data_IF_918430976143
#
_entry.id   IF_918430976143
#
_cell.length_a   1.000
_cell.length_b   1.000
_cell.length_c   1.000
_cell.angle_alpha   90.00
_cell.angle_beta   90.00
_cell.angle_gamma   90.00
#
_symmetry.space_group_name_H-M   'P 1'
#
loop_
_entity.id
_entity.type
_entity.pdbx_description
1 polymer ?
#
# COMPACT_ATOMS: atom_id res chain seq x y z
N UNK A 1 32.54 17.73 8.95
CA UNK A 1 30.89 17.96 8.68
C UNK A 1 30.81 17.44 6.99
N UNK A 2 31.35 18.13 6.27
CA UNK A 2 31.56 17.15 4.85
C UNK A 2 32.06 15.89 5.05
N UNK A 3 33.01 15.48 5.66
CA UNK A 3 33.43 14.24 5.94
C UNK A 3 32.47 13.34 6.28
N UNK A 4 31.53 13.66 7.64
CA UNK A 4 30.34 12.89 8.14
C UNK A 4 29.24 12.20 6.70
N UNK A 5 28.96 13.38 6.00
CA UNK A 5 27.77 13.19 5.47
C UNK A 5 28.29 12.44 4.30
N UNK A 6 29.86 12.66 3.79
CA UNK A 6 30.35 11.48 2.81
C UNK A 6 30.19 10.25 2.96
N UNK A 7 30.80 10.01 4.54
CA UNK A 7 30.86 8.83 5.19
C UNK A 7 29.27 8.15 5.00
N UNK A 8 28.04 8.90 5.28
CA UNK A 8 26.38 8.24 5.87
C UNK A 8 25.94 7.93 4.60
N UNK A 9 26.82 8.72 2.98
CA UNK A 9 26.17 7.90 1.69
C UNK A 9 26.41 7.00 1.36
N UNK A 10 27.63 6.59 1.57
CA UNK A 10 27.90 5.35 1.22
C UNK A 10 27.15 4.00 1.79
N UNK A 11 26.81 3.52 2.90
CA UNK A 11 25.72 2.62 3.31
C UNK A 11 24.61 2.93 2.78
N UNK A 12 23.72 3.87 2.30
CA UNK A 12 22.71 4.43 1.76
C UNK A 12 22.71 4.06 0.39
N UNK A 13 23.60 4.11 -0.34
CA UNK A 13 23.90 3.62 -1.77
C UNK A 13 24.06 2.12 -2.10
N UNK A 14 24.92 1.68 -1.04
CA UNK A 14 25.15 0.25 -1.22
C UNK A 14 24.05 -0.85 -1.07
N UNK A 15 22.94 0.04 0.35
CA UNK A 15 21.75 -0.67 0.41
C UNK A 15 21.18 -0.76 -1.17
N UNK A 16 20.90 0.52 -1.56
CA UNK A 16 19.68 0.46 -2.79
C UNK A 16 20.11 -0.43 -4.26
N UNK A 17 21.87 -0.21 -4.23
CA UNK A 17 22.56 -0.93 -5.29
C UNK A 17 22.38 -2.87 -5.49
N UNK A 18 22.16 -3.21 -3.95
CA UNK A 18 21.91 -4.43 -3.51
C UNK A 18 20.74 -4.55 -3.47
N UNK A 19 19.78 -3.58 -3.27
CA UNK A 19 18.28 -4.13 -3.96
C UNK A 19 17.51 -3.89 -5.26
N UNK A 20 18.76 -3.53 -6.14
CA UNK A 20 18.13 -3.31 -7.51
C UNK A 20 18.07 -4.75 -8.28
N UNK A 21 19.21 -5.69 -8.28
CA UNK A 21 19.03 -7.09 -8.53
C UNK A 21 18.02 -7.70 -8.10
N UNK A 22 17.75 -7.78 -6.76
CA UNK A 22 16.72 -8.64 -6.14
C UNK A 22 15.16 -8.03 -6.35
N UNK A 23 15.37 -6.60 -7.12
CA UNK A 23 13.98 -6.33 -7.37
C UNK A 23 13.71 -6.63 -8.89
N UNK A 24 14.64 -6.74 -10.02
CA UNK A 24 14.79 -7.22 -11.48
C UNK A 24 14.64 -8.19 -11.70
N UNK A 25 15.00 -8.82 -10.39
CA UNK A 25 15.03 -10.48 -11.05
C UNK A 25 14.13 -11.28 -10.43
N UNK A 26 12.82 -10.28 -10.33
CA UNK A 26 11.37 -11.40 -9.17
C UNK A 26 10.67 -11.28 -10.53
N UNK A 27 10.80 -13.07 -10.42
CA UNK A 27 9.61 -13.56 -11.53
C UNK A 27 8.70 -15.07 -10.49
N UNK A 28 7.94 -14.07 -10.52
CA UNK A 28 6.30 -15.19 -9.87
C UNK A 28 5.76 -16.27 -11.21
N UNK A 29 5.81 -16.92 -10.82
CA UNK A 29 4.88 -18.52 -11.30
C UNK A 29 3.47 -18.16 -11.24
N UNK A 30 2.84 -17.95 -12.71
CA UNK A 30 1.38 -18.29 -12.64
C UNK A 30 1.21 -19.47 -11.32
N UNK A 31 -0.66 -19.28 -10.63
CA UNK A 31 -1.37 -20.30 -10.25
C UNK A 31 -1.14 -21.69 -10.99
N UNK A 32 -0.89 -23.09 -10.45
CA UNK A 32 -1.16 -24.23 -11.09
C UNK A 32 -2.32 -23.84 -11.94
N UNK A 33 -2.70 -25.22 -12.81
CA UNK A 33 -4.46 -24.78 -13.42
C UNK A 33 -4.71 -25.54 -12.84
N UNK A 34 -4.69 -26.31 -12.06
CA UNK A 34 -5.58 -27.21 -10.65
C UNK A 34 -5.67 -26.28 -9.36
N UNK A 35 -5.17 -25.23 -9.07
CA UNK A 35 -5.31 -24.48 -8.08
C UNK A 35 -6.24 -23.86 -7.35
N UNK A 36 -6.76 -24.48 -6.55
CA UNK A 36 -8.14 -23.60 -6.06
C UNK A 36 -8.26 -21.87 -6.12
N UNK A 37 -9.42 -21.30 -5.61
CA UNK A 37 -9.79 -20.11 -5.73
C UNK A 37 -9.03 -19.56 -4.01
N UNK A 38 -9.31 -19.94 -3.70
CA UNK A 38 -8.64 -20.10 -2.49
C UNK A 38 -6.86 -19.57 -2.15
N UNK A 39 -6.03 -20.88 -2.61
CA UNK A 39 -4.71 -21.19 -3.31
C UNK A 39 -4.37 -19.98 -3.83
N UNK A 40 -5.25 -19.45 -4.85
CA UNK A 40 -4.54 -18.25 -5.78
C UNK A 40 -4.76 -17.05 -5.05
N UNK A 41 -5.82 -16.89 -4.28
CA UNK A 41 -6.08 -15.72 -3.34
C UNK A 41 -4.69 -15.54 -2.51
N UNK A 42 -4.74 -16.78 -1.61
CA UNK A 42 -2.92 -16.86 -0.70
C UNK A 42 -2.12 -16.49 -1.53
N UNK A 43 -1.86 -16.74 -2.66
CA UNK A 43 -0.60 -16.74 -3.40
C UNK A 43 -0.03 -15.08 -3.95
N UNK A 44 -1.19 -14.82 -4.60
CA UNK A 44 -1.45 -13.64 -5.30
C UNK A 44 -1.70 -12.31 -3.80
N UNK A 45 -1.93 -12.44 -2.86
CA UNK A 45 -1.78 -11.85 -1.59
C UNK A 45 -0.18 -11.70 -0.94
N UNK A 46 0.35 -12.84 -1.03
CA UNK A 46 1.75 -13.11 -0.67
C UNK A 46 2.11 -12.42 -1.32
N UNK A 47 2.46 -12.81 -2.89
CA UNK A 47 3.01 -11.48 -3.61
C UNK A 47 2.50 -9.89 -3.41
N UNK A 48 1.70 -9.98 -3.45
CA UNK A 48 1.59 -8.13 -2.94
C UNK A 48 2.34 -7.73 -1.69
N UNK A 49 1.98 -9.12 -0.78
CA UNK A 49 3.26 -8.19 -0.04
C UNK A 49 4.50 -7.97 0.35
N UNK A 50 5.17 -9.13 -0.94
CA UNK A 50 6.52 -8.86 -1.44
C UNK A 50 7.09 -7.83 -1.94
N UNK A 51 6.31 -7.55 -2.93
CA UNK A 51 6.04 -5.93 -3.55
C UNK A 51 5.98 -4.69 -2.49
N UNK A 52 5.33 -4.70 -1.79
CA UNK A 52 4.90 -3.89 -0.66
C UNK A 52 6.01 -3.08 0.44
N UNK A 53 6.53 -4.00 0.74
CA UNK A 53 7.96 -4.41 1.81
C UNK A 53 9.23 -3.64 0.68
N UNK A 54 9.13 -4.45 -1.07
CA UNK A 54 10.01 -4.11 -1.60
C UNK A 54 10.25 -2.43 -1.78
N UNK A 55 9.06 -2.32 -2.08
CA UNK A 55 8.09 -0.53 -2.73
C UNK A 55 8.87 0.11 -1.22
N UNK A 56 8.65 -0.67 -0.19
CA UNK A 56 8.80 0.79 1.42
C UNK A 56 10.79 0.66 1.39
N UNK A 57 11.22 -0.28 0.87
CA UNK A 57 12.84 -0.55 1.20
C UNK A 57 13.47 0.50 0.48
N UNK A 58 13.03 0.38 -0.88
CA UNK A 58 13.63 1.29 -2.11
C UNK A 58 13.26 2.80 -2.20
N UNK A 59 11.82 2.83 -1.50
CA UNK A 59 11.71 4.59 -1.26
C UNK A 59 12.41 5.07 -0.27
N UNK A 60 12.50 4.11 1.14
CA UNK A 60 13.59 4.48 1.79
C UNK A 60 14.90 4.95 1.74
N UNK A 61 15.16 3.89 0.97
CA UNK A 61 17.06 4.30 0.46
C UNK A 61 16.95 6.15 -0.25
N UNK A 62 16.03 5.63 -1.45
CA UNK A 62 15.50 6.99 -2.20
C UNK A 62 15.86 7.95 -1.16
N UNK A 63 14.87 8.38 -0.42
CA UNK A 63 14.51 9.51 0.54
C UNK A 63 16.49 9.59 1.39
N UNK A 64 16.57 8.48 1.79
CA UNK A 64 17.54 8.82 2.51
C UNK A 64 18.97 9.45 1.73
N UNK A 65 19.04 8.52 0.49
CA UNK A 65 19.85 9.50 -0.25
C UNK A 65 19.52 10.62 -0.62
N UNK A 66 18.27 11.09 -1.22
CA UNK A 66 18.45 12.36 -1.11
C UNK A 66 18.29 13.43 -0.08
N UNK A 67 18.09 12.81 1.16
CA UNK A 67 18.40 14.30 2.23
C UNK A 67 19.52 14.42 2.31
N UNK A 68 20.55 13.37 2.62
CA UNK A 68 22.01 12.68 2.60
C UNK A 68 22.63 14.25 1.38
N UNK A 69 21.94 14.14 0.04
CA UNK A 69 22.33 14.72 -0.63
C UNK A 69 22.17 16.77 -0.56
N UNK A 70 21.02 16.43 -0.21
CA UNK A 70 20.65 18.04 0.36
C UNK A 70 21.65 18.67 1.55
N UNK A 71 21.46 17.89 2.64
CA UNK A 71 22.61 18.33 3.42
C UNK A 71 23.68 19.03 2.91
N UNK A 72 23.81 17.93 2.25
CA UNK A 72 25.63 18.71 1.65
C UNK A 72 25.56 19.74 0.91
N UNK A 73 24.57 19.45 0.20
CA UNK A 73 24.27 21.16 -0.36
C UNK A 73 23.79 22.44 0.04
N UNK A 74 23.57 21.99 1.44
CA UNK A 74 23.01 23.30 2.41
C UNK A 74 24.26 23.43 3.01
N UNK A 75 25.17 22.56 3.45
CA UNK A 75 26.63 22.27 4.00
C UNK A 75 27.32 23.48 3.30
N UNK A 76 27.57 22.99 1.49
CA UNK A 76 28.18 23.59 1.08
C UNK A 76 27.98 24.97 0.70
N UNK A 77 26.80 25.53 0.68
CA UNK A 77 26.07 27.01 0.65
C UNK A 77 26.83 27.65 1.80
N UNK A 78 27.03 27.07 3.41
CA UNK A 78 27.28 27.55 4.09
C UNK A 78 28.82 28.23 3.86
N UNK A 79 29.50 27.85 3.19
CA UNK A 79 31.00 28.06 3.36
C UNK A 79 31.40 29.13 2.79
N UNK A 80 31.75 29.67 3.38
CA UNK A 80 32.13 31.54 2.89
C UNK A 80 33.45 31.38 2.19
N UNK A 81 34.26 30.35 2.37
CA UNK A 81 35.95 30.23 1.76
C UNK A 81 35.72 29.93 0.32
N UNK A 82 36.01 30.48 -0.91
CA UNK A 82 36.09 30.11 -2.45
C UNK A 82 36.58 28.78 -2.33
N UNK A 83 38.01 28.74 -1.63
CA UNK A 83 39.00 27.88 -1.85
C UNK A 83 38.45 25.95 -1.38
N UNK A 84 37.58 26.40 -0.37
CA UNK A 84 37.00 25.14 0.22
C UNK A 84 35.67 24.55 -0.35
N UNK A 85 34.74 25.91 -1.12
CA UNK A 85 33.84 25.87 -1.36
C UNK A 85 34.16 24.80 -2.61
N UNK A 86 35.03 25.19 -3.71
CA UNK A 86 35.40 24.36 -4.66
C UNK A 86 35.98 23.41 -4.47
N UNK A 87 36.67 23.14 -3.37
CA UNK A 87 37.01 21.28 -2.98
C UNK A 87 35.59 20.51 -2.86
N UNK A 88 35.04 21.10 -2.29
CA UNK A 88 33.80 20.55 -1.86
C UNK A 88 32.58 20.12 -2.91
N UNK A 89 32.80 21.18 -3.67
CA UNK A 89 32.07 20.87 -5.10
C UNK A 89 32.38 19.90 -5.70
N UNK A 90 33.89 20.10 -6.08
CA UNK A 90 34.80 19.10 -6.89
C UNK A 90 34.46 17.47 -5.98
N UNK A 91 34.19 17.86 -4.85
CA UNK A 91 34.17 15.74 -4.15
C UNK A 91 32.32 15.17 -4.67
N UNK A 92 31.68 16.64 -4.37
CA UNK A 92 30.36 16.66 -4.76
C UNK A 92 30.22 16.01 -6.40
N UNK A 93 30.60 16.67 -7.11
CA UNK A 93 30.65 15.78 -8.16
C UNK A 93 30.92 14.79 -8.53
N UNK A 94 31.95 14.06 -8.19
CA UNK A 94 32.56 12.86 -8.19
C UNK A 94 31.77 11.83 -7.68
N UNK A 95 30.97 11.99 -6.75
CA UNK A 95 30.08 11.12 -5.89
C UNK A 95 28.84 10.83 -6.22
N UNK A 96 28.38 12.18 -6.77
CA UNK A 96 26.83 12.01 -7.96
C UNK A 96 26.93 11.70 -9.14
N UNK A 97 27.98 12.62 -9.98
CA UNK A 97 28.28 12.04 -11.61
C UNK A 97 28.79 10.87 -11.60
N UNK A 98 28.14 10.02 -12.84
CA UNK A 98 28.83 8.98 -13.78
C UNK A 98 27.95 7.91 -13.32
N UNK A 99 28.04 6.94 -14.08
CA UNK A 99 27.66 5.69 -13.90
C UNK A 99 27.11 5.04 -13.21
N UNK A 100 27.95 5.30 -12.07
CA UNK A 100 27.93 4.37 -10.57
C UNK A 100 27.64 5.74 -9.30
N UNK A 101 26.89 6.98 -9.89
CA UNK A 101 27.14 8.17 -9.19
C UNK A 101 25.42 8.01 -8.67
N UNK A 102 25.50 8.87 -7.58
CA UNK A 102 24.22 9.08 -6.72
C UNK A 102 22.99 9.45 -7.60
N UNK A 103 23.00 10.06 -8.83
CA UNK A 103 22.29 10.46 -9.59
C UNK A 103 21.56 8.91 -10.51
N UNK A 104 22.50 8.43 -11.26
CA UNK A 104 22.12 7.04 -11.72
C UNK A 104 21.36 6.58 -10.96
N UNK A 105 22.53 6.12 -10.06
CA UNK A 105 21.65 5.34 -8.99
C UNK A 105 20.23 5.25 -8.35
N UNK A 106 19.63 6.67 -8.34
CA UNK A 106 18.53 7.03 -7.99
C UNK A 106 17.40 6.89 -9.19
N UNK A 107 17.92 7.19 -10.27
CA UNK A 107 17.00 6.95 -11.71
C UNK A 107 16.73 5.51 -11.84
N UNK A 108 18.05 4.34 -11.28
CA UNK A 108 16.87 3.17 -11.08
C UNK A 108 16.34 2.75 -10.78
N UNK A 109 16.96 3.36 -9.35
CA UNK A 109 15.92 3.15 -7.77
C UNK A 109 14.16 3.37 -8.57
N UNK A 110 14.26 4.59 -8.86
CA UNK A 110 12.69 5.32 -9.52
C UNK A 110 12.14 4.26 -10.74
N UNK A 111 12.93 3.63 -11.28
CA UNK A 111 12.53 3.03 -12.62
C UNK A 111 12.11 1.50 -11.92
N UNK A 112 12.50 1.30 -10.89
CA UNK A 112 12.46 -0.29 -10.03
C UNK A 112 10.91 0.11 -9.51
N UNK A 113 10.92 1.45 -8.68
CA UNK A 113 9.58 1.63 -8.21
C UNK A 113 8.49 1.22 -9.28
N UNK A 114 8.43 2.14 -10.69
CA UNK A 114 7.91 1.95 -11.61
C UNK A 114 7.21 0.55 -11.75
N UNK A 115 8.09 -0.08 -12.06
CA UNK A 115 8.14 -1.91 -11.82
C UNK A 115 7.16 -2.68 -11.03
N UNK A 116 7.95 -1.84 -9.92
CA UNK A 116 7.05 -2.95 -8.96
C UNK A 116 5.40 -2.49 -8.49
N UNK A 117 5.37 -0.79 -8.88
CA UNK A 117 4.18 -0.79 -8.92
C UNK A 117 2.93 -1.02 -10.02
N UNK A 118 3.34 -1.17 -11.83
CA UNK A 118 3.01 -1.75 -12.21
C UNK A 118 2.68 -3.41 -11.93
N UNK A 119 3.50 -4.42 -10.92
CA UNK A 119 3.55 -5.70 -11.16
C UNK A 119 2.47 -5.50 -9.45
N UNK A 120 2.76 -4.88 -8.84
CA UNK A 120 1.40 -4.62 -7.49
C UNK A 120 0.11 -4.28 -8.63
N UNK A 121 -0.19 -3.56 -8.98
CA UNK A 121 -1.63 -3.36 -9.90
C UNK A 121 -2.20 -4.14 -10.40
N UNK A 122 -0.90 -5.05 -11.50
CA UNK A 122 -1.14 -6.40 -11.93
C UNK A 122 -1.80 -7.67 -10.89
N UNK A 123 -1.29 -7.78 -9.47
CA UNK A 123 -1.67 -8.75 -8.59
C UNK A 123 -3.44 -8.03 -7.88
N UNK A 124 -2.92 -6.53 -7.90
CA UNK A 124 -4.70 -6.36 -7.26
C UNK A 124 -5.82 -6.48 -8.18
N UNK A 125 -5.36 -6.23 -9.33
CA UNK A 125 -6.34 -6.37 -10.68
C UNK A 125 -6.91 -8.27 -10.27
N UNK A 126 -6.26 -8.90 -10.58
CA UNK A 126 -5.93 -10.50 -10.52
C UNK A 126 -6.69 -10.90 -8.88
N UNK A 127 -6.41 -10.37 -7.97
CA UNK A 127 -7.40 -10.61 -6.83
C UNK A 127 -9.00 -9.90 -6.84
N UNK A 128 -8.89 -8.71 -7.07
CA UNK A 128 -10.01 -8.16 -7.96
C UNK A 128 -11.14 -9.10 -8.42
N UNK A 129 -10.46 -9.86 -10.20
CA UNK A 129 -10.99 -10.78 -10.41
C UNK A 129 -11.35 -11.94 -9.70
N UNK A 130 -10.77 -13.03 -9.20
CA UNK A 130 -10.90 -14.18 -8.29
C UNK A 130 -12.12 -13.51 -7.13
N UNK A 131 -12.18 -12.42 -6.87
CA UNK A 131 -13.74 -11.76 -6.13
C UNK A 131 -15.05 -11.70 -6.60
N UNK A 132 -14.72 -11.43 -8.06
CA UNK A 132 -15.63 -11.33 -8.97
C UNK A 132 -16.46 -12.68 -9.78
N UNK A 133 -15.05 -13.70 -9.59
CA UNK A 133 -15.68 -15.37 -9.91
C UNK A 133 -16.13 -15.60 -9.19
N UNK A 134 -15.94 -15.57 -7.58
CA UNK A 134 -16.52 -16.45 -6.81
C UNK A 134 -18.15 -15.98 -6.90
N UNK A 135 -18.41 -14.47 -8.04
CA UNK A 135 -19.99 -14.96 -7.80
C UNK A 135 -20.88 -15.64 -8.76
N UNK A 136 -19.73 -16.59 -9.66
CA UNK A 136 -20.55 -16.99 -11.23
C UNK A 136 -20.38 -18.37 -10.83
N UNK A 137 -19.70 -19.18 -9.50
CA UNK A 137 -19.96 -19.99 -9.29
C UNK A 137 -21.12 -20.71 -9.09
N UNK A 138 -22.47 -20.18 -9.03
CA UNK A 138 -23.44 -20.87 -8.34
C UNK A 138 -24.95 -21.03 -9.41
N UNK A 139 -24.22 -20.74 -10.96
CA UNK A 139 -25.53 -21.39 -11.78
C UNK A 139 -24.94 -22.55 -13.11
N UNK A 140 -25.03 -23.68 -12.15
CA UNK A 140 -25.85 -24.99 -13.30
C UNK A 140 -25.96 -25.85 -12.05
N UNK A 141 -27.50 -25.96 -11.99
CA UNK A 141 -28.12 -27.27 -11.85
C UNK A 141 -29.70 -26.84 -10.98
N UNK A 142 -31.02 -27.09 -12.00
CA UNK A 142 -31.96 -27.78 -11.50
C UNK A 142 -33.26 -26.83 -11.45
N UNK A 143 -34.44 -27.39 -11.12
CA UNK A 143 -35.46 -26.89 -12.85
C UNK A 143 -36.53 -26.16 -11.66
N UNK A 144 -37.61 -25.48 -12.36
CA UNK A 144 -38.28 -23.97 -12.05
C UNK A 144 -39.34 -24.02 -11.12
N UNK A 145 -39.63 -23.27 -10.08
CA UNK A 145 -40.30 -22.67 -9.20
C UNK A 145 -40.15 -21.28 -8.31
N UNK A 146 -40.58 -20.62 -9.29
CA UNK A 146 -41.12 -18.97 -8.83
C UNK A 146 -40.09 -17.83 -8.50
N UNK A 147 -40.34 -16.69 -8.61
CA UNK A 147 -39.57 -15.58 -8.91
C UNK A 147 -38.88 -15.00 -7.73
N UNK A 148 -37.82 -15.59 -7.30
CA UNK A 148 -37.40 -14.93 -6.23
C UNK A 148 -36.56 -13.31 -6.62
N UNK A 149 -37.09 -12.27 -6.33
CA UNK A 149 -36.69 -10.60 -6.71
C UNK A 149 -35.05 -10.81 -6.43
N UNK A 150 -34.41 -10.23 -7.52
CA UNK A 150 -32.61 -10.77 -7.28
C UNK A 150 -32.76 -8.67 -6.69
N UNK A 151 -32.27 -9.01 -5.23
CA UNK A 151 -31.59 -8.17 -4.37
C UNK A 151 -30.39 -7.49 -4.86
N UNK A 152 -30.13 -7.42 -6.26
CA UNK A 152 -28.68 -6.98 -6.27
C UNK A 152 -28.06 -5.66 -5.36
N UNK A 153 -26.73 -6.31 -5.10
CA UNK A 153 -25.38 -5.92 -4.11
C UNK A 153 -26.31 -4.67 -4.18
N UNK A 154 -26.70 -4.21 -1.97
CA UNK A 154 -27.06 -2.97 -2.12
C UNK A 154 -25.35 -2.78 -1.54
N UNK A 155 -25.34 -1.41 -2.16
CA UNK A 155 -23.87 -0.61 -1.84
C UNK A 155 -23.94 -0.50 -0.38
N UNK A 156 -23.37 -0.51 0.29
CA UNK A 156 -23.34 -0.49 2.13
C UNK A 156 -23.32 1.76 1.84
N UNK A 157 -24.28 2.00 2.14
CA UNK A 157 -24.15 3.40 2.54
C UNK A 157 -23.11 3.65 3.40
N UNK A 158 -22.42 4.62 3.06
CA UNK A 158 -21.89 5.46 3.85
C UNK A 158 -21.93 6.38 5.00
N UNK A 159 -21.62 6.49 6.00
CA UNK A 159 -21.89 7.36 6.98
C UNK A 159 -21.29 9.07 7.43
N UNK A 160 -21.36 10.27 7.42
CA UNK A 160 -20.18 10.81 7.32
C UNK A 160 -20.29 11.77 8.57
N UNK A 161 -21.54 11.66 9.42
CA UNK A 161 -21.61 11.96 10.93
C UNK A 161 -23.11 12.95 10.77
N UNK A 162 -23.66 13.17 9.89
CA UNK A 162 -24.94 13.55 9.62
C UNK A 162 -26.21 13.35 10.62
N UNK A 163 -26.49 13.76 11.42
CA UNK A 163 -27.54 13.27 12.21
C UNK A 163 -29.04 12.82 11.83
N UNK A 164 -28.76 13.60 10.33
CA UNK A 164 -30.48 13.34 9.82
C UNK A 164 -30.65 12.06 9.14
N UNK A 165 -29.10 11.60 8.44
CA UNK A 165 -29.32 10.43 8.01
C UNK A 165 -28.57 9.32 8.30
N UNK A 166 -28.51 9.45 10.16
CA UNK A 166 -28.29 8.53 10.56
C UNK A 166 -29.37 7.57 10.88
N UNK A 167 -30.62 7.42 10.85
CA UNK A 167 -31.82 6.64 11.43
C UNK A 167 -32.02 5.99 9.97
N UNK A 168 -31.58 6.09 9.09
CA UNK A 168 -31.52 6.20 7.28
C UNK A 168 -30.59 4.73 7.23
N UNK A 169 -29.08 5.33 7.73
CA UNK A 169 -28.12 4.47 7.77
C UNK A 169 -28.05 3.19 8.38
N UNK A 170 -28.21 3.55 9.89
CA UNK A 170 -28.34 2.23 10.47
C UNK A 170 -29.72 1.31 10.17
N UNK A 171 -31.03 1.81 10.38
CA UNK A 171 -31.91 1.14 9.49
C UNK A 171 -31.30 0.32 8.28
N UNK A 172 -30.38 0.70 7.65
CA UNK A 172 -30.11 -0.12 6.03
C UNK A 172 -29.01 -1.67 6.72
N UNK A 173 -27.65 -0.84 7.77
CA UNK A 173 -26.70 -1.10 7.85
C UNK A 173 -27.24 -2.35 9.23
N UNK A 174 -28.27 -2.13 10.16
CA UNK A 174 -29.29 -3.33 10.95
C UNK A 174 -29.48 -4.18 10.22
N UNK A 175 -29.98 -4.38 9.26
CA UNK A 175 -30.68 -5.11 8.04
C UNK A 175 -29.61 -6.21 7.41
N UNK A 176 -28.46 -5.02 6.66
CA UNK A 176 -27.44 -5.68 6.12
C UNK A 176 -26.20 -6.52 7.01
N UNK A 177 -25.83 -6.28 8.53
CA UNK A 177 -24.82 -6.56 9.06
C UNK A 177 -24.86 -7.28 10.00
N UNK A 178 -25.39 -6.08 11.15
CA UNK A 178 -26.33 -6.22 12.66
C UNK A 178 -26.96 -7.89 12.52
N UNK A 179 -28.16 -7.76 11.90
CA UNK A 179 -28.84 -8.96 12.20
C UNK A 179 -28.05 -10.05 11.78
N UNK A 180 -26.93 -10.02 11.18
CA UNK A 180 -26.59 -11.64 10.73
C UNK A 180 -25.79 -12.06 11.80
N UNK A 181 -25.46 -13.15 11.24
CA UNK A 181 -25.09 -14.33 12.65
C UNK A 181 -23.23 -14.50 12.54
N UNK A 182 -22.57 -13.20 12.42
CA UNK A 182 -21.54 -12.84 11.90
C UNK A 182 -20.70 -11.80 13.29
N UNK A 183 -19.22 -12.71 13.68
CA UNK A 183 -19.05 -11.83 15.01
C UNK A 183 -19.06 -10.63 15.56
N UNK A 184 -19.17 -9.98 16.84
CA UNK A 184 -18.73 -8.60 16.72
C UNK A 184 -17.76 -7.92 16.39
N UNK A 185 -16.15 -8.65 16.11
CA UNK A 185 -15.23 -7.87 15.85
C UNK A 185 -15.40 -7.57 14.16
N UNK A 186 -16.70 -8.02 13.08
CA UNK A 186 -16.50 -8.42 11.69
C UNK A 186 -17.46 -6.97 11.71
N UNK A 187 -18.42 -6.90 12.52
CA UNK A 187 -19.71 -6.13 12.42
C UNK A 187 -18.74 -4.77 12.92
N UNK A 188 -17.79 -4.78 13.55
CA UNK A 188 -17.04 -3.65 14.27
C UNK A 188 -16.38 -2.87 13.03
N UNK A 189 -15.21 -3.82 11.83
CA UNK A 189 -14.85 -3.32 11.04
C UNK A 189 -15.27 -3.18 9.81
N UNK A 190 -16.33 -3.87 9.91
CA UNK A 190 -17.55 -3.09 8.78
C UNK A 190 -18.20 -2.15 8.67
N UNK A 191 -18.39 -1.65 10.04
CA UNK A 191 -19.15 -0.36 10.51
C UNK A 191 -17.73 0.33 10.10
N UNK A 192 -16.56 0.35 10.81
CA UNK A 192 -15.86 1.31 10.38
C UNK A 192 -15.37 1.66 8.84
N UNK A 193 -15.28 0.23 7.89
CA UNK A 193 -15.15 0.49 6.51
C UNK A 193 -16.56 1.27 6.07
N UNK A 194 -17.76 1.54 6.68
CA UNK A 194 -18.76 2.59 6.31
C UNK A 194 -18.76 4.23 6.71
N UNK A 195 -17.80 4.16 7.89
CA UNK A 195 -17.91 5.21 8.38
C UNK A 195 -17.31 6.20 7.50
N UNK A 196 -16.89 7.74 7.43
CA UNK A 196 -16.31 8.58 6.87
C UNK A 196 -16.01 9.98 7.50
N UNK A 197 -15.38 10.89 7.36
CA UNK A 197 -15.53 11.92 7.79
C UNK A 197 -15.52 12.54 9.39
N UNK A 198 -16.49 12.87 9.84
CA UNK A 198 -15.91 13.56 10.84
C UNK A 198 -17.25 11.83 11.65
N UNK A 199 -17.67 11.13 11.46
CA UNK A 199 -17.98 10.02 11.83
C UNK A 199 -16.80 8.95 12.21
N UNK A 200 -16.12 8.82 11.44
CA UNK A 200 -14.89 7.84 11.43
C UNK A 200 -13.93 8.85 12.47
N UNK A 201 -13.88 9.99 12.39
CA UNK A 201 -12.76 11.10 13.50
C UNK A 201 -13.58 10.28 14.97
N UNK A 202 -14.58 10.34 15.29
CA UNK A 202 -15.31 9.57 16.72
C UNK A 202 -14.98 8.29 16.92
N UNK A 203 -14.80 7.63 16.04
CA UNK A 203 -14.77 6.34 16.40
C UNK A 203 -13.08 5.81 16.57
N UNK A 204 -12.69 6.71 15.16
CA UNK A 204 -10.82 6.35 15.91
C UNK A 204 -10.49 6.36 17.67
N UNK A 205 -11.36 7.17 18.00
CA UNK A 205 -10.81 7.26 19.96
C UNK A 205 -10.82 5.76 20.51
N UNK A 206 -11.57 4.30 19.52
CA UNK A 206 -12.08 3.40 20.36
C UNK A 206 -10.84 2.55 19.68
N UNK A 207 -10.56 1.27 20.52
CA UNK A 207 -9.84 0.25 19.72
C UNK A 207 -10.73 -0.74 19.09
N UNK A 208 -10.09 -1.25 18.33
CA UNK A 208 -11.03 -2.05 17.57
C UNK A 208 -11.16 -3.75 18.59
N UNK A 209 -11.43 -3.75 19.37
CA UNK A 209 -12.28 -4.99 20.33
C UNK A 209 -13.54 -5.39 20.02
N UNK A 210 -13.80 -6.28 20.28
CA UNK A 210 -14.89 -7.00 20.20
C UNK A 210 -16.13 -6.10 21.19
N UNK A 211 -15.99 -5.94 22.47
CA UNK A 211 -15.85 -5.24 23.07
C UNK A 211 -16.38 -4.13 23.32
N UNK A 212 -16.19 -3.48 22.00
CA UNK A 212 -16.58 -2.04 21.47
C UNK A 212 -17.28 -1.97 20.68
N UNK A 213 -17.94 -2.98 20.58
CA UNK A 213 -19.21 -2.65 19.13
C UNK A 213 -20.18 -2.51 19.43
N UNK A 214 -20.59 -2.82 21.20
CA UNK A 214 -21.90 -2.40 21.92
C UNK A 214 -21.46 -0.87 22.80
N UNK A 215 -20.32 -0.50 22.57
CA UNK A 215 -20.05 0.86 22.95
C UNK A 215 -20.23 1.59 21.14
N UNK A 216 -19.40 1.51 20.52
CA UNK A 216 -19.66 2.24 19.35
C UNK A 216 -20.45 2.50 18.62
N UNK A 217 -22.26 1.52 18.46
CA UNK A 217 -23.49 1.31 17.61
C UNK A 217 -23.86 2.60 17.85
#
# INVERSE_FOLDING_TARGET
MSSNIIVSIQPAKERLVNLLPEINSIEFKSPEPDATIEQQEILYTMRNRTFEDKLRRIQLCIKTLQSISDDWLNYTRTITSTKKKEKEEKAFKVITMGETGIYQILQQGNGAIITLIMHKEDVEQKLIQLSKGKRKDVEVSNPPSTPNVHLSQLSLATFNGDPRQWRQFWSSFNAAIHSQPIPEIQKLNYLYSCLNGNALEVVLGYDIAPENYEIVR
#
